data_IF_233855386042
#
_entry.id   IF_233855386042
#
_cell.length_a   1.000
_cell.length_b   1.000
_cell.length_c   1.000
_cell.angle_alpha   90.00
_cell.angle_beta   90.00
_cell.angle_gamma   90.00
#
_symmetry.space_group_name_H-M   'P 1'
#
loop_
_entity.id
_entity.type
_entity.pdbx_description
1 polymer ?
#
# COMPACT_ATOMS: atom_id res chain seq x y z
N UNK A 1 -15.34 6.80 -5.34
CA UNK A 1 -14.82 6.51 -3.70
C UNK A 1 -13.66 5.13 -4.85
N UNK A 2 -12.50 5.24 -4.17
CA UNK A 2 -11.43 4.12 -4.54
C UNK A 2 -11.80 2.45 -4.43
N UNK A 3 -11.45 1.66 -5.33
CA UNK A 3 -12.21 0.71 -5.44
C UNK A 3 -11.45 -0.88 -4.01
N UNK A 4 -12.76 -1.31 -2.67
CA UNK A 4 -12.14 -1.77 -2.02
C UNK A 4 -11.77 -3.04 -2.60
N UNK A 5 -10.67 -3.88 -1.93
CA UNK A 5 -10.92 -5.56 -2.55
C UNK A 5 -10.64 -6.07 -0.85
N UNK A 6 -11.45 -7.01 -0.52
CA UNK A 6 -11.73 -8.13 0.17
C UNK A 6 -10.64 -8.98 -0.10
N UNK A 7 -9.76 -9.29 0.93
CA UNK A 7 -8.74 -10.79 1.60
C UNK A 7 -9.19 -11.44 2.67
N UNK A 8 -10.22 -12.54 2.44
CA UNK A 8 -10.79 -12.99 3.44
C UNK A 8 -10.02 -14.00 3.57
N UNK A 9 -9.39 -14.80 3.29
CA UNK A 9 -8.21 -15.93 3.41
C UNK A 9 -6.79 -15.23 3.62
N UNK A 10 -7.05 -13.62 3.73
CA UNK A 10 -5.70 -13.22 4.09
C UNK A 10 -4.23 -13.38 3.13
N UNK A 11 -4.80 -14.23 2.17
CA UNK A 11 -3.69 -14.73 1.02
C UNK A 11 -2.68 -13.71 0.31
N UNK A 12 -3.36 -12.37 0.10
CA UNK A 12 -2.50 -11.26 -0.53
C UNK A 12 -1.99 -10.23 0.62
N UNK A 13 -2.75 -10.45 1.85
CA UNK A 13 -1.33 -9.97 3.38
C UNK A 13 -0.33 -10.70 3.29
N UNK A 14 -0.74 -12.47 3.21
CA UNK A 14 0.35 -13.19 3.64
C UNK A 14 1.44 -12.78 2.16
N UNK A 15 0.97 -12.74 1.06
CA UNK A 15 1.72 -12.97 -0.04
C UNK A 15 2.65 -11.19 0.14
N UNK A 16 2.30 -10.78 0.58
CA UNK A 16 2.93 -8.99 0.48
C UNK A 16 3.60 -8.78 1.90
N UNK A 17 3.58 -9.80 2.96
CA UNK A 17 4.12 -9.71 3.96
C UNK A 17 3.77 -8.67 4.81
N UNK A 18 2.16 -8.31 4.59
CA UNK A 18 1.52 -7.34 5.20
C UNK A 18 0.93 -7.36 6.87
N UNK A 19 2.32 -7.21 7.83
CA UNK A 19 1.52 -7.82 9.01
C UNK A 19 1.47 -6.84 9.93
N UNK A 20 1.36 -5.66 9.62
CA UNK A 20 1.50 -4.49 10.56
C UNK A 20 0.57 -3.46 9.86
N UNK A 21 -0.26 -3.08 10.60
CA UNK A 21 -1.28 -1.92 9.77
C UNK A 21 -1.67 -0.62 10.56
N UNK A 22 -1.32 0.59 9.22
CA UNK A 22 -2.04 -0.22 8.16
C UNK A 22 -0.46 -0.37 7.10
N UNK A 23 -0.38 -0.92 6.29
CA UNK A 23 1.01 -0.90 5.42
C UNK A 23 0.09 -0.87 3.77
N UNK A 24 1.07 -0.11 3.52
CA UNK A 24 0.75 0.09 1.75
C UNK A 24 1.85 0.19 0.82
N UNK A 25 1.51 0.08 -0.52
CA UNK A 25 2.81 0.05 -1.62
C UNK A 25 2.88 1.10 -2.38
N UNK A 26 3.85 1.27 -2.51
CA UNK A 26 3.64 1.86 -3.78
C UNK A 26 4.26 1.38 -5.22
N UNK A 27 3.64 1.23 -6.50
CA UNK A 27 4.07 0.25 -7.28
C UNK A 27 4.13 1.36 -8.49
N UNK A 28 5.65 1.05 -8.99
CA UNK A 28 5.00 1.66 -10.53
C UNK A 28 4.06 1.35 -11.96
N UNK A 29 4.45 1.64 -12.61
CA UNK A 29 3.89 1.06 -13.90
C UNK A 29 4.01 -0.01 -14.64
N UNK A 30 5.47 -0.48 -14.48
CA UNK A 30 5.73 -1.52 -14.69
C UNK A 30 5.56 -3.17 -13.56
N UNK A 31 4.40 -2.52 -12.52
CA UNK A 31 4.20 -3.23 -11.80
C UNK A 31 5.22 -3.21 -10.49
N UNK A 32 6.42 -2.78 -10.71
CA UNK A 32 7.56 -2.94 -9.63
C UNK A 32 7.17 -2.07 -8.61
N UNK A 33 7.13 -2.84 -6.77
CA UNK A 33 6.68 -2.20 -5.78
C UNK A 33 8.75 -1.40 -5.61
N UNK A 34 7.98 -0.02 -5.53
CA UNK A 34 9.17 1.10 -5.21
C UNK A 34 8.94 1.57 -3.73
N UNK A 35 8.00 1.15 -3.22
CA UNK A 35 8.39 1.36 -1.57
C UNK A 35 7.28 0.60 -0.80
N UNK A 36 7.50 0.17 0.19
CA UNK A 36 6.77 0.14 1.50
C UNK A 36 6.43 1.20 2.88
N UNK A 37 5.35 1.05 3.14
CA UNK A 37 5.26 2.16 4.48
C UNK A 37 3.88 1.51 5.17
N UNK A 38 4.71 1.53 6.21
CA UNK A 38 3.72 0.91 7.37
C UNK A 38 3.70 2.03 8.35
N UNK A 39 2.08 2.32 9.04
CA UNK A 39 1.78 3.04 9.70
C UNK A 39 0.68 4.13 9.27
N UNK A 40 0.34 4.77 9.79
CA UNK A 40 -0.52 6.07 10.20
C UNK A 40 -0.43 7.23 8.87
N UNK A 41 -1.90 7.28 8.06
CA UNK A 41 -1.72 8.09 6.79
C UNK A 41 -0.79 9.31 7.07
N UNK A 42 -0.08 10.02 7.96
CA UNK A 42 0.15 10.89 8.44
C UNK A 42 1.59 11.04 7.65
N UNK A 43 2.33 9.89 7.91
CA UNK A 43 3.83 9.37 7.06
C UNK A 43 3.64 9.64 6.09
N UNK A 44 2.42 9.72 5.40
CA UNK A 44 2.05 9.14 3.81
C UNK A 44 2.42 10.40 3.30
N UNK A 45 1.73 11.41 3.97
CA UNK A 45 1.88 12.62 3.49
C UNK A 45 3.26 13.30 3.50
N UNK A 46 4.41 12.98 4.05
CA UNK A 46 5.31 13.47 3.77
C UNK A 46 6.01 12.58 2.67
N UNK A 47 5.67 11.65 2.56
CA UNK A 47 6.30 10.50 1.47
C UNK A 47 5.78 11.38 0.32
N UNK A 48 4.54 11.60 0.26
CA UNK A 48 3.69 11.73 -1.45
C UNK A 48 4.02 13.02 -1.94
N UNK A 49 4.84 14.02 -1.10
CA UNK A 49 5.30 15.08 -1.58
C UNK A 49 6.34 15.25 -2.88
N UNK A 50 6.72 14.06 -2.61
CA UNK A 50 8.31 13.48 -2.89
C UNK A 50 8.12 12.77 -4.67
N UNK A 51 7.02 12.01 -4.78
CA UNK A 51 6.92 11.51 -6.10
C UNK A 51 5.55 11.51 -6.72
N UNK A 52 5.28 11.89 -8.17
CA UNK A 52 4.51 12.66 -9.05
C UNK A 52 4.06 11.80 -9.80
N UNK A 53 4.76 10.33 -9.79
CA UNK A 53 4.84 9.45 -11.27
C UNK A 53 4.03 8.20 -10.60
N UNK A 54 4.00 7.86 -9.52
CA UNK A 54 3.40 6.15 -8.73
C UNK A 54 2.16 6.43 -8.50
N UNK A 55 1.40 4.89 -8.99
CA UNK A 55 0.35 5.09 -8.62
C UNK A 55 0.26 4.32 -6.68
N UNK A 56 -0.55 4.84 -6.57
CA UNK A 56 -0.35 4.41 -4.82
C UNK A 56 -1.66 3.43 -4.52
N UNK A 57 -1.48 1.65 -4.02
CA UNK A 57 -2.39 1.26 -3.85
C UNK A 57 -2.53 0.82 -2.15
N UNK A 58 -3.35 1.11 -1.63
CA UNK A 58 -3.17 1.18 -0.14
C UNK A 58 -4.23 -0.32 0.02
N UNK A 59 -3.47 -1.02 0.52
CA UNK A 59 -4.10 -2.51 1.26
C UNK A 59 -4.35 -1.77 2.56
N UNK A 60 -6.25 -1.85 2.98
CA UNK A 60 -6.58 -1.82 4.13
C UNK A 60 -6.58 -3.83 4.33
N UNK A 61 -5.68 -4.02 5.01
CA UNK A 61 -6.10 -5.05 5.66
C UNK A 61 -7.04 -5.17 7.18
N UNK A 62 -7.85 -5.64 7.31
CA UNK A 62 -8.58 -5.80 8.52
C UNK A 62 -7.79 -7.18 9.28
#
# INVERSE_FOLDING_TARGET
MPPILLDVTKEVAKRYQAISIPTSYFIDEQGMIRQKVIGPKHYWIKSLRRDRRGQQIIFFVP
#
